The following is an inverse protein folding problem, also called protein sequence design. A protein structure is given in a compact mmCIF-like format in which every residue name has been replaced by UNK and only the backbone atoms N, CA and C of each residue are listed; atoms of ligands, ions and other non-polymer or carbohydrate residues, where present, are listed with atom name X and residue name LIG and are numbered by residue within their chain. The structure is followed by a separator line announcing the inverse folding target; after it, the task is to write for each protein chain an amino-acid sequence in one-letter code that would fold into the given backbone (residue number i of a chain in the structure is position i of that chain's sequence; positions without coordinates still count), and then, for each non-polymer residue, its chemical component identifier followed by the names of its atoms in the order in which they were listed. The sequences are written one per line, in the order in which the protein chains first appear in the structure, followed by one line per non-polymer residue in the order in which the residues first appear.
data_IF_443303729682
#
_entry.id   IF_443303729682
#
_cell.length_a   1.000
_cell.length_b   1.000
_cell.length_c   1.000
_cell.angle_alpha   90.00
_cell.angle_beta   90.00
_cell.angle_gamma   90.00
#
_symmetry.space_group_name_H-M   'P 1'
#
loop_
_entity.id
_entity.type
_entity.pdbx_description
1 polymer ?
#
# COMPACT_ATOMS: atom_id res chain seq x y z
N UNK A 1 -21.92 -1.68 -26.16
CA UNK A 1 -21.43 -2.75 -26.25
C UNK A 1 -21.72 -3.64 -24.88
N UNK A 2 -22.26 -4.56 -24.49
CA UNK A 2 -22.81 -5.31 -23.80
C UNK A 2 -22.82 -6.10 -22.67
N UNK A 3 -23.60 -5.57 -22.05
CA UNK A 3 -23.72 -6.33 -20.40
C UNK A 3 -23.54 -7.21 -19.99
N UNK A 4 -22.51 -8.56 -19.91
CA UNK A 4 -22.93 -10.21 -20.42
C UNK A 4 -23.22 -10.56 -18.61
N UNK A 5 -24.47 -11.06 -19.44
CA UNK A 5 -25.21 -11.76 -18.16
C UNK A 5 -24.86 -13.21 -17.85
N UNK A 6 -24.49 -13.38 -16.88
CA UNK A 6 -23.61 -14.74 -16.12
C UNK A 6 -24.94 -15.63 -16.07
N UNK A 7 -25.14 -16.24 -17.18
CA UNK A 7 -25.77 -17.70 -17.09
C UNK A 7 -25.79 -18.53 -15.96
N UNK A 8 -26.99 -18.70 -15.01
CA UNK A 8 -27.48 -20.13 -13.27
C UNK A 8 -26.75 -21.38 -14.00
N UNK A 9 -25.85 -21.42 -14.39
CA UNK A 9 -25.79 -22.80 -15.40
C UNK A 9 -24.60 -23.75 -14.77
N UNK A 10 -24.55 -23.38 -13.14
CA UNK A 10 -23.10 -24.17 -12.83
C UNK A 10 -23.79 -24.19 -11.36
N UNK A 11 -24.50 -25.53 -11.39
CA UNK A 11 -25.46 -25.78 -10.03
C UNK A 11 -24.21 -27.50 -10.00
N UNK A 12 -23.45 -27.75 -9.32
CA UNK A 12 -23.02 -29.10 -9.16
C UNK A 12 -24.13 -29.80 -8.59
N UNK A 13 -24.42 -31.07 -9.20
CA UNK A 13 -25.52 -32.11 -8.76
C UNK A 13 -24.93 -32.57 -7.30
N UNK A 14 -26.21 -32.19 -7.04
CA UNK A 14 -25.69 -33.26 -5.05
C UNK A 14 -25.50 -34.56 -5.46
N UNK A 15 -24.55 -35.49 -5.02
CA UNK A 15 -23.99 -36.48 -4.88
C UNK A 15 -24.73 -37.45 -3.65
N UNK A 16 -25.78 -38.04 -4.28
CA UNK A 16 -26.36 -39.03 -2.88
C UNK A 16 -25.63 -40.06 -2.57
N UNK A 17 -24.64 -39.76 -1.24
CA UNK A 17 -23.68 -40.64 -1.35
C UNK A 17 -24.90 -41.70 -0.19
N UNK A 18 -25.07 -42.84 -1.11
CA UNK A 18 -25.46 -43.90 -0.27
C UNK A 18 -24.93 -44.60 0.72
N UNK A 19 -25.08 -44.60 2.06
CA UNK A 19 -24.20 -45.66 3.16
C UNK A 19 -24.15 -46.86 2.55
N UNK A 20 -22.45 -47.40 2.68
CA UNK A 20 -22.35 -49.14 2.24
C UNK A 20 -23.04 -49.75 2.89
N UNK A 21 -24.10 -50.35 2.78
CA UNK A 21 -23.91 -51.92 3.35
C UNK A 21 -23.44 -52.70 3.75
N UNK A 22 -23.23 -52.99 5.03
CA UNK A 22 -22.16 -54.05 5.95
C UNK A 22 -21.70 -54.87 5.03
N UNK A 23 -20.75 -55.63 4.36
CA UNK A 23 -20.30 -56.19 3.54
C UNK A 23 -19.90 -57.39 4.59
N UNK A 24 -21.04 -58.36 4.36
CA UNK A 24 -20.97 -60.15 5.50
C UNK A 24 -20.07 -60.59 4.20
N UNK A 25 -19.31 -61.02 5.54
CA UNK A 25 -18.25 -62.22 4.99
C UNK A 25 -18.88 -63.71 4.41
N UNK A 26 -19.42 -64.26 3.59
CA UNK A 26 -20.35 -65.51 3.28
C UNK A 26 -21.56 -65.56 3.91
N UNK A 27 -22.19 -66.28 2.44
CA UNK A 27 -23.89 -66.28 2.85
C UNK A 27 -23.54 -68.23 3.48
N UNK A 28 -24.43 -68.59 4.36
CA UNK A 28 -24.70 -69.63 4.38
C UNK A 28 -25.78 -70.21 3.84
N UNK A 29 -25.97 -71.73 3.07
CA UNK A 29 -27.23 -71.97 2.29
C UNK A 29 -28.61 -71.70 2.87
N UNK A 30 -28.46 -70.89 4.59
CA UNK A 30 -29.59 -71.01 5.10
C UNK A 30 -29.66 -69.22 5.39
N UNK A 31 -29.46 -68.41 4.72
CA UNK A 31 -29.30 -67.65 4.70
C UNK A 31 -28.96 -66.23 5.73
N UNK A 32 -28.40 -67.01 6.52
CA UNK A 32 -27.63 -66.25 7.80
C UNK A 32 -26.51 -66.03 7.58
N UNK A 33 -26.02 -64.82 7.51
CA UNK A 33 -24.38 -64.24 7.39
C UNK A 33 -23.75 -64.03 8.79
N UNK A 34 -22.69 -64.34 8.69
CA UNK A 34 -21.71 -64.60 9.31
C UNK A 34 -20.82 -62.95 9.73
N UNK A 35 -21.03 -62.84 11.23
CA UNK A 35 -20.45 -61.77 11.87
C UNK A 35 -19.21 -61.19 11.25
N UNK A 36 -19.13 -59.89 10.52
CA UNK A 36 -17.97 -59.53 10.31
C UNK A 36 -16.85 -58.95 11.31
N UNK A 37 -15.53 -59.44 11.15
CA UNK A 37 -14.77 -59.20 12.06
C UNK A 37 -14.17 -57.68 12.35
N UNK A 38 -14.56 -57.17 13.62
CA UNK A 38 -14.63 -56.23 13.80
C UNK A 38 -13.06 -55.44 14.00
N UNK A 39 -12.57 -54.75 12.76
CA UNK A 39 -10.91 -54.30 12.85
C UNK A 39 -10.60 -53.37 14.29
N UNK A 40 -9.72 -54.09 14.50
CA UNK A 40 -8.87 -53.07 15.84
C UNK A 40 -9.16 -51.65 15.78
N UNK A 41 -9.83 -51.61 16.68
CA UNK A 41 -10.72 -49.90 16.92
C UNK A 41 -8.75 -49.24 17.44
N UNK A 42 -7.75 -48.33 16.32
CA UNK A 42 -7.47 -47.61 16.11
C UNK A 42 -7.99 -46.50 16.36
N UNK A 43 -7.58 -45.92 17.55
CA UNK A 43 -7.89 -44.31 16.92
C UNK A 43 -6.88 -43.68 16.75
N UNK A 44 -7.41 -43.45 14.83
CA UNK A 44 -6.64 -42.69 13.90
C UNK A 44 -6.57 -41.92 14.38
N UNK A 45 -5.59 -40.53 13.82
CA UNK A 45 -5.81 -39.03 13.86
C UNK A 45 -7.19 -38.52 13.34
N UNK A 46 -8.00 -39.20 13.06
CA UNK A 46 -9.34 -38.91 12.77
C UNK A 46 -10.26 -38.15 14.35
N UNK A 47 -9.76 -39.22 15.26
CA UNK A 47 -11.03 -38.44 16.08
C UNK A 47 -10.30 -37.63 17.46
N UNK A 48 -8.99 -37.06 17.42
CA UNK A 48 -8.43 -36.11 18.71
C UNK A 48 -8.30 -35.18 17.41
N UNK A 49 -8.22 -34.91 16.38
CA UNK A 49 -8.82 -33.26 15.69
C UNK A 49 -8.93 -32.71 16.98
N UNK A 50 -8.08 -31.69 17.87
CA UNK A 50 -7.94 -30.77 18.54
C UNK A 50 -8.06 -29.82 17.29
N UNK A 51 -8.47 -29.08 16.94
CA UNK A 51 -8.54 -28.20 15.46
C UNK A 51 -7.95 -26.83 16.15
N UNK A 52 -6.56 -26.84 16.48
CA UNK A 52 -5.94 -25.75 16.81
C UNK A 52 -4.93 -25.89 16.03
N UNK A 53 -4.60 -24.71 15.13
CA UNK A 53 -3.79 -25.12 14.18
C UNK A 53 -2.19 -25.26 14.32
N UNK A 54 -2.02 -26.31 13.33
CA UNK A 54 0.07 -26.57 13.45
C UNK A 54 0.47 -25.85 13.85
N UNK A 55 1.61 -25.82 14.67
CA UNK A 55 2.62 -24.60 15.17
C UNK A 55 3.12 -23.98 14.08
N UNK A 56 3.51 -24.49 12.97
CA UNK A 56 3.87 -24.17 12.19
C UNK A 56 3.16 -22.83 10.98
N UNK A 57 1.47 -23.09 11.22
CA UNK A 57 0.11 -22.06 10.81
C UNK A 57 0.19 -20.97 11.82
N UNK A 58 0.51 -21.20 13.07
CA UNK A 58 0.82 -20.33 14.38
C UNK A 58 1.95 -19.26 14.10
N UNK A 59 3.02 -20.15 13.60
CA UNK A 59 4.22 -19.14 13.32
C UNK A 59 3.78 -18.51 12.13
N UNK A 60 3.17 -18.78 10.82
CA UNK A 60 3.17 -18.31 9.45
C UNK A 60 1.99 -16.88 10.20
N UNK A 61 0.82 -17.26 10.70
CA UNK A 61 -0.13 -16.37 11.35
C UNK A 61 0.64 -15.03 11.80
N UNK A 62 1.27 -15.40 12.86
CA UNK A 62 2.12 -14.05 13.55
C UNK A 62 3.40 -13.67 12.43
N UNK A 63 3.60 -14.17 11.81
CA UNK A 63 4.73 -13.52 11.06
C UNK A 63 3.78 -12.22 9.60
N UNK A 64 2.76 -12.65 9.26
CA UNK A 64 1.68 -12.41 8.42
C UNK A 64 0.99 -10.88 9.45
N UNK A 65 0.85 -10.91 10.50
CA UNK A 65 0.75 -9.79 11.81
C UNK A 65 1.82 -8.78 11.58
N UNK A 66 2.94 -9.35 11.82
CA UNK A 66 4.38 -9.00 12.03
C UNK A 66 4.73 -8.10 10.47
N UNK A 67 4.67 -8.66 9.69
CA UNK A 67 4.06 -7.89 8.41
C UNK A 67 3.51 -6.37 8.30
N UNK A 68 2.33 -7.27 8.66
CA UNK A 68 0.96 -5.78 8.33
C UNK A 68 1.38 -4.79 9.06
N UNK A 69 1.89 -5.63 10.01
CA UNK A 69 1.80 -4.37 11.38
C UNK A 69 3.48 -3.30 11.09
N UNK A 70 4.67 -4.01 10.32
CA UNK A 70 5.72 -2.98 9.57
C UNK A 70 4.80 -2.60 8.45
N UNK A 71 4.69 -2.68 7.77
CA UNK A 71 3.90 -2.22 6.67
C UNK A 71 3.48 -0.36 7.23
N UNK A 72 2.48 -0.68 8.04
CA UNK A 72 1.70 0.48 8.84
C UNK A 72 2.19 1.45 9.41
N UNK A 73 3.52 0.74 9.86
CA UNK A 73 4.48 1.92 10.27
C UNK A 73 5.44 2.49 9.57
N UNK A 74 5.52 1.61 8.46
CA UNK A 74 6.86 2.61 7.28
C UNK A 74 5.64 3.28 6.49
N UNK A 75 4.22 3.01 6.53
CA UNK A 75 3.16 4.00 5.57
C UNK A 75 3.17 5.06 6.67
N UNK A 76 3.11 5.15 7.84
CA UNK A 76 2.97 6.46 9.00
C UNK A 76 4.38 6.98 8.73
N UNK A 77 5.47 6.67 8.98
CA UNK A 77 6.73 7.27 9.02
C UNK A 77 6.94 8.13 7.62
N UNK A 78 6.85 7.25 6.16
CA UNK A 78 6.95 7.87 5.15
C UNK A 78 6.06 9.21 4.54
N UNK A 79 4.72 9.10 5.11
CA UNK A 79 4.03 10.27 5.54
C UNK A 79 4.33 11.06 6.00
N UNK A 80 4.52 10.96 7.06
CA UNK A 80 4.82 11.65 7.72
C UNK A 80 6.67 12.69 7.94
N UNK A 81 7.48 11.69 7.12
CA UNK A 81 9.11 12.55 6.48
C UNK A 81 8.60 13.22 5.20
N UNK A 82 7.75 13.04 4.27
CA UNK A 82 7.25 13.80 3.30
C UNK A 82 6.35 14.54 3.32
N UNK A 83 5.45 14.60 4.40
CA UNK A 83 4.85 16.34 4.84
C UNK A 83 5.59 17.11 5.34
N UNK A 84 7.20 16.54 6.13
CA UNK A 84 8.25 17.16 6.43
C UNK A 84 9.26 18.00 5.14
N UNK A 85 9.33 16.97 4.47
CA UNK A 85 9.71 17.57 3.36
C UNK A 85 9.25 18.25 2.19
N UNK A 86 7.65 18.17 2.19
CA UNK A 86 7.09 19.33 1.14
C UNK A 86 6.91 20.51 2.06
N UNK A 87 7.49 21.01 3.43
CA UNK A 87 7.34 22.08 3.75
C UNK A 87 8.74 22.84 3.66
N UNK A 88 9.72 21.95 3.93
CA UNK A 88 11.09 21.98 3.04
C UNK A 88 11.15 22.81 1.79
N UNK A 89 10.86 22.18 1.02
CA UNK A 89 10.69 22.51 0.08
C UNK A 89 10.17 23.50 -0.38
N UNK A 90 8.63 24.12 0.34
CA UNK A 90 7.74 25.23 -0.20
C UNK A 90 8.60 26.42 1.02
N UNK A 91 9.41 26.25 1.62
CA UNK A 91 10.57 27.03 2.24
C UNK A 91 11.57 27.49 1.75
N UNK A 92 12.17 26.64 1.16
CA UNK A 92 13.07 26.76 -0.05
C UNK A 92 13.27 27.75 -0.85
N UNK A 93 11.85 27.29 -1.74
CA UNK A 93 11.13 28.09 -3.09
C UNK A 93 11.19 29.53 -2.72
N UNK A 94 10.33 29.89 -1.70
CA UNK A 94 10.01 30.81 -0.88
C UNK A 94 11.34 31.99 -0.70
N UNK A 95 12.19 31.31 0.08
CA UNK A 95 13.76 32.19 0.02
C UNK A 95 14.22 32.32 -1.16
N UNK A 96 14.16 31.60 -2.57
CA UNK A 96 14.91 31.39 -3.53
C UNK A 96 14.25 32.72 -4.48
N UNK A 97 12.59 32.61 -4.63
CA UNK A 97 11.72 33.45 -5.16
C UNK A 97 12.15 34.73 -4.28
N UNK A 98 12.53 35.15 -3.20
CA UNK A 98 12.61 36.26 -1.77
C UNK A 98 14.52 36.69 -3.12
N UNK A 99 15.35 35.49 -2.89
CA UNK A 99 16.30 36.44 -3.50
C UNK A 99 16.76 36.01 -5.02
N UNK A 100 15.94 36.15 -5.42
CA UNK A 100 15.42 36.02 -7.27
C UNK A 100 15.23 37.64 -7.00
N UNK A 101 14.07 38.44 -6.53
CA UNK A 101 13.34 39.75 -5.96
C UNK A 101 14.32 40.23 -5.71
N UNK A 102 15.17 40.40 -4.48
CA UNK A 102 15.62 41.27 -4.12
C UNK A 102 17.06 41.93 -5.14
N UNK A 103 17.66 40.25 -5.70
CA UNK A 103 18.04 40.60 -6.84
C UNK A 103 18.83 41.79 -8.21
N UNK A 104 16.98 41.20 -8.52
CA UNK A 104 16.55 42.20 -9.31
C UNK A 104 16.16 43.62 -8.76
N UNK A 105 15.72 43.96 -7.83
CA UNK A 105 15.55 44.94 -7.00
C UNK A 105 17.12 45.88 -6.94
N UNK A 106 18.05 45.30 -6.83
CA UNK A 106 19.36 45.91 -6.42
C UNK A 106 19.99 46.09 -7.56
N UNK A 107 19.71 45.47 -8.84
CA UNK A 107 19.99 45.63 -9.94
C UNK A 107 18.98 46.62 -10.60
N UNK A 108 17.98 46.99 -10.42
CA UNK A 108 17.16 48.59 -10.31
C UNK A 108 17.73 49.39 -10.12
N UNK A 109 17.95 49.20 -8.90
CA UNK A 109 18.39 50.24 -7.71
C UNK A 109 19.54 50.90 -8.63
N UNK A 110 20.83 50.62 -8.72
CA UNK A 110 21.92 50.39 -9.00
C UNK A 110 22.02 51.19 -10.65
N UNK A 111 21.13 50.59 -11.50
CA UNK A 111 21.00 51.09 -12.60
C UNK A 111 20.31 52.51 -12.46
N UNK A 112 19.13 53.11 -12.07
CA UNK A 112 18.25 54.28 -11.59
C UNK A 112 19.21 54.81 -10.76
N UNK A 113 20.61 54.76 -9.92
CA UNK A 113 21.71 55.62 -9.13
C UNK A 113 22.95 56.16 -10.29
N UNK A 114 22.68 55.28 -11.34
CA UNK A 114 23.49 55.64 -12.52
C UNK A 114 22.90 56.50 -13.25
N UNK A 115 21.45 56.45 -14.12
CA UNK A 115 21.03 57.32 -14.52
C UNK A 115 20.77 58.81 -13.71
N UNK A 116 20.32 58.45 -12.78
CA UNK A 116 20.09 60.09 -11.91
C UNK A 116 21.43 61.05 -11.70
N UNK A 117 22.96 60.14 -11.67
CA UNK A 117 24.24 60.53 -11.78
C UNK A 117 24.81 61.46 -12.90
N UNK A 118 23.80 60.64 -14.13
CA UNK A 118 24.04 61.11 -15.66
C UNK A 118 23.42 62.09 -15.34
N UNK A 119 22.41 62.40 -15.00
CA UNK A 119 21.66 64.03 -15.17
C UNK A 119 22.22 64.70 -14.67
N UNK A 120 22.32 64.59 -13.11
CA UNK A 120 23.29 65.40 -12.21
C UNK A 120 24.40 66.19 -12.99
N UNK A 121 25.62 65.13 -13.76
CA UNK A 121 26.47 65.21 -14.44
C UNK A 121 26.15 66.12 -15.80
N UNK A 122 24.95 66.33 -16.33
CA UNK A 122 25.01 66.65 -17.46
C UNK A 122 23.67 68.47 -16.50
N UNK A 123 23.38 68.52 -15.63
CA UNK A 123 22.62 69.70 -14.92
C UNK A 123 24.14 70.63 -15.19
N UNK A 124 24.98 69.82 -14.19
CA UNK A 124 26.35 70.73 -13.81
C UNK A 124 26.89 71.33 -14.80
N UNK A 125 26.78 70.70 -16.14
CA UNK A 125 27.76 71.00 -17.30
C UNK A 125 27.13 71.87 -17.75
N UNK A 126 25.67 71.32 -18.40
CA UNK A 126 24.76 72.58 -18.88
C UNK A 126 24.81 74.26 -18.02
N UNK A 127 24.88 73.89 -16.56
CA UNK A 127 24.66 75.26 -15.82
C UNK A 127 26.10 76.05 -16.13
N UNK A 128 27.19 75.36 -15.90
CA UNK A 128 28.51 75.83 -16.45
C UNK A 128 28.66 76.77 -17.64
N UNK A 129 27.89 75.94 -18.40
CA UNK A 129 27.81 76.59 -20.38
C UNK A 129 26.82 77.79 -20.14
N UNK A 130 25.79 78.07 -19.45
CA UNK A 130 24.89 79.13 -19.42
C UNK A 130 25.41 80.17 -18.91
N UNK A 131 26.00 80.23 -17.81
CA UNK A 131 26.89 81.04 -16.69
C UNK A 131 27.96 81.46 -17.65
N UNK A 132 28.47 80.68 -18.81
CA UNK A 132 29.34 81.22 -19.72
C UNK A 132 29.14 82.18 -20.50
#
# INVERSE_FOLDING_TARGET
MSVAKRSVADRPAEIKTQAPEPAVKGANVSGRGWKVDKGQFRVGSRQVKNKKLTSWELKKEKMLEDKQFKLKLKELKDEKNQAHKDKIQALKERREKKEEQERYERLAVKMHAKRVDRLRRREKRNKALKER
#
